data_IF_888033277746
#
_entry.id   IF_888033277746
#
_cell.length_a   1.000
_cell.length_b   1.000
_cell.length_c   1.000
_cell.angle_alpha   90.00
_cell.angle_beta   90.00
_cell.angle_gamma   90.00
#
_symmetry.space_group_name_H-M   'P 1'
#
loop_
_entity.id
_entity.type
_entity.pdbx_description
1 polymer ?
#
# COMPACT_ATOMS: atom_id res chain seq x y z
N UNK A 1 -57.37 -34.23 1.16
CA UNK A 1 -56.78 -34.52 3.36
C UNK A 1 -56.67 -32.87 3.61
N UNK A 2 -57.66 -32.66 5.08
CA UNK A 2 -57.97 -33.26 6.16
C UNK A 2 -56.43 -33.51 6.67
N UNK A 3 -56.26 -33.21 8.10
CA UNK A 3 -57.35 -32.82 8.76
C UNK A 3 -56.94 -31.36 10.03
N UNK A 4 -57.72 -30.16 10.17
CA UNK A 4 -58.46 -30.23 11.58
C UNK A 4 -57.54 -30.32 12.92
N UNK A 5 -57.60 -29.12 13.82
CA UNK A 5 -58.29 -28.14 14.00
C UNK A 5 -57.87 -27.53 15.33
N UNK A 6 -58.22 -26.40 16.22
CA UNK A 6 -59.28 -26.05 16.53
C UNK A 6 -59.45 -24.64 16.95
N UNK A 7 -60.22 -24.72 18.04
CA UNK A 7 -60.51 -23.08 18.87
C UNK A 7 -60.97 -23.40 20.09
N UNK A 8 -61.43 -22.42 21.15
CA UNK A 8 -61.04 -20.50 20.89
C UNK A 8 -60.83 -19.80 22.70
N UNK A 9 -60.94 -18.83 23.09
CA UNK A 9 -60.86 -18.21 24.34
C UNK A 9 -62.19 -18.31 25.63
N UNK A 10 -62.29 -17.57 26.80
CA UNK A 10 -62.76 -17.28 27.69
C UNK A 10 -63.04 -15.60 28.41
N UNK A 11 -63.84 -15.37 28.43
CA UNK A 11 -64.72 -14.15 28.53
C UNK A 11 -65.43 -14.00 29.66
N UNK A 12 -65.48 -13.02 30.79
CA UNK A 12 -65.92 -12.29 31.73
C UNK A 12 -66.38 -12.71 32.87
N UNK A 13 -66.64 -11.78 33.84
CA UNK A 13 -67.87 -10.82 34.15
C UNK A 13 -68.19 -10.41 35.72
N UNK A 14 -69.16 -9.20 35.77
CA UNK A 14 -69.07 -8.88 37.38
C UNK A 14 -68.62 -8.25 38.22
N UNK A 15 -69.12 -7.39 39.20
CA UNK A 15 -69.93 -6.67 39.41
C UNK A 15 -70.38 -6.16 40.97
N UNK A 16 -69.95 -5.12 41.52
CA UNK A 16 -70.72 -4.71 42.83
C UNK A 16 -70.95 -5.29 43.85
N UNK A 17 -71.42 -4.66 45.46
CA UNK A 17 -70.85 -3.38 46.04
C UNK A 17 -70.79 -3.41 47.41
N UNK A 18 -70.49 -2.22 48.04
CA UNK A 18 -70.91 -1.85 49.41
C UNK A 18 -72.37 -2.46 50.31
N UNK A 19 -71.85 -2.51 51.94
CA UNK A 19 -71.62 -0.91 52.52
C UNK A 19 -70.86 -0.67 53.95
N UNK A 20 -71.11 0.46 54.25
CA UNK A 20 -70.84 0.69 56.03
C UNK A 20 -71.98 0.47 56.80
N UNK A 21 -71.94 0.24 58.23
CA UNK A 21 -71.01 1.09 59.18
C UNK A 21 -70.22 0.67 60.52
N UNK A 22 -70.25 1.93 61.45
CA UNK A 22 -71.18 2.13 62.16
C UNK A 22 -69.54 3.21 63.28
N UNK A 23 -70.08 4.46 64.09
CA UNK A 23 -69.92 5.40 64.92
C UNK A 23 -69.71 4.13 66.48
N UNK A 24 -69.46 4.89 67.58
CA UNK A 24 -69.31 6.45 68.15
C UNK A 24 -68.19 6.44 69.23
N UNK A 25 -68.52 7.64 70.07
CA UNK A 25 -67.89 8.20 71.16
C UNK A 25 -66.31 8.68 71.00
N UNK A 26 -65.68 10.04 71.32
CA UNK A 26 -65.80 11.21 72.20
C UNK A 26 -65.36 11.01 73.50
N UNK A 27 -64.79 11.98 74.14
CA UNK A 27 -64.17 12.92 74.33
C UNK A 27 -63.62 13.38 75.98
N UNK A 28 -63.09 14.23 75.89
CA UNK A 28 -62.02 15.47 75.81
C UNK A 28 -60.73 15.71 76.41
N UNK A 29 -59.80 17.06 75.84
CA UNK A 29 -59.25 17.94 76.68
C UNK A 29 -58.74 18.99 75.70
N UNK A 30 -58.53 19.80 75.86
CA UNK A 30 -57.89 21.26 75.17
C UNK A 30 -56.27 21.20 75.19
N UNK A 31 -55.72 21.91 74.16
CA UNK A 31 -54.99 22.86 74.23
C UNK A 31 -54.64 23.94 72.98
N UNK A 32 -54.36 24.75 72.83
CA UNK A 32 -53.69 25.63 72.13
C UNK A 32 -53.37 25.73 70.53
N UNK A 33 -54.31 26.27 69.47
CA UNK A 33 -53.69 26.52 68.14
C UNK A 33 -51.69 27.11 68.39
N UNK A 34 -51.16 27.22 67.48
CA UNK A 34 -50.74 28.24 66.70
C UNK A 34 -50.81 28.26 65.71
N UNK A 35 -50.63 29.54 64.37
CA UNK A 35 -51.24 29.47 63.10
C UNK A 35 -50.94 28.62 62.48
N UNK A 36 -51.32 28.19 61.28
CA UNK A 36 -50.77 27.85 60.09
C UNK A 36 -49.95 28.85 59.13
N UNK A 37 -48.45 28.11 59.53
CA UNK A 37 -47.36 29.12 58.78
C UNK A 37 -47.70 28.35 57.21
N UNK A 38 -47.78 29.10 56.45
CA UNK A 38 -48.31 29.04 55.00
C UNK A 38 -46.51 29.80 54.69
N UNK A 39 -45.08 29.37 55.50
CA UNK A 39 -44.52 30.16 54.99
C UNK A 39 -43.68 30.42 53.77
N UNK A 40 -44.33 30.45 52.76
CA UNK A 40 -43.63 30.78 51.50
C UNK A 40 -42.44 29.90 51.03
N UNK A 41 -42.49 29.07 50.63
CA UNK A 41 -41.26 27.94 49.81
C UNK A 41 -41.44 28.25 48.53
N UNK A 42 -41.42 29.34 47.73
CA UNK A 42 -41.63 29.95 46.47
C UNK A 42 -40.01 30.45 45.87
N UNK A 43 -39.57 30.85 46.68
CA UNK A 43 -38.38 31.81 46.34
C UNK A 43 -37.22 30.36 46.31
N UNK A 44 -37.21 29.39 47.17
CA UNK A 44 -36.34 28.10 47.10
C UNK A 44 -36.48 27.48 45.76
N UNK A 45 -37.93 27.23 45.10
CA UNK A 45 -38.26 26.47 44.33
C UNK A 45 -38.49 27.02 42.96
N UNK A 46 -37.80 28.54 43.01
CA UNK A 46 -37.74 29.29 41.54
C UNK A 46 -36.44 28.92 41.51
N UNK A 47 -35.28 29.35 42.24
CA UNK A 47 -33.84 29.20 42.18
C UNK A 47 -33.66 27.67 41.71
N UNK A 48 -34.25 26.70 42.34
CA UNK A 48 -33.99 25.37 41.57
C UNK A 48 -34.69 25.48 40.62
N UNK A 49 -35.68 25.75 40.10
CA UNK A 49 -35.85 25.44 38.74
C UNK A 49 -35.10 26.07 37.76
N UNK A 50 -34.66 27.63 38.36
CA UNK A 50 -33.68 27.78 37.19
C UNK A 50 -32.70 27.48 37.38
N UNK A 51 -31.66 27.13 38.19
CA UNK A 51 -30.24 26.47 38.24
C UNK A 51 -30.33 24.48 37.26
N UNK A 52 -31.73 23.86 37.71
CA UNK A 52 -31.88 22.94 36.54
C UNK A 52 -32.39 23.34 35.66
N UNK A 53 -32.73 24.20 34.89
CA UNK A 53 -32.66 25.06 33.80
C UNK A 53 -31.14 25.24 32.86
N UNK A 54 -30.68 25.79 33.97
CA UNK A 54 -29.35 26.62 33.60
C UNK A 54 -28.04 25.23 33.11
N UNK A 55 -28.46 24.22 34.22
CA UNK A 55 -27.58 23.21 34.28
C UNK A 55 -27.69 22.22 33.00
N UNK A 56 -29.44 22.08 32.49
CA UNK A 56 -29.67 21.29 31.84
C UNK A 56 -29.29 21.90 30.02
N UNK A 57 -29.28 23.10 30.23
CA UNK A 57 -28.92 24.42 28.94
C UNK A 57 -27.66 24.03 28.34
N UNK A 58 -26.37 23.98 29.51
CA UNK A 58 -25.26 23.72 29.36
C UNK A 58 -24.29 22.28 29.18
N UNK A 59 -25.74 21.05 29.16
CA UNK A 59 -25.48 19.72 29.16
C UNK A 59 -25.82 19.56 27.85
N UNK A 60 -27.05 20.45 27.41
CA UNK A 60 -27.50 19.91 25.95
C UNK A 60 -26.23 20.91 24.83
N UNK A 61 -25.88 21.92 25.34
CA UNK A 61 -24.48 22.66 24.22
C UNK A 61 -23.61 21.94 24.34
N UNK A 62 -23.40 21.14 25.37
CA UNK A 62 -22.31 20.21 25.21
C UNK A 62 -22.54 18.88 24.66
N UNK A 63 -23.73 18.69 24.28
CA UNK A 63 -24.08 17.64 23.66
C UNK A 63 -23.57 18.67 22.03
N UNK A 64 -24.75 19.23 21.69
CA UNK A 64 -24.77 19.85 20.25
C UNK A 64 -23.22 20.31 19.52
N UNK A 65 -22.78 20.41 20.18
CA UNK A 65 -21.28 20.53 19.77
C UNK A 65 -20.27 19.78 19.33
N UNK A 66 -20.54 18.36 20.55
CA UNK A 66 -19.72 17.54 19.99
C UNK A 66 -20.59 16.11 18.58
N UNK A 67 -22.01 16.92 18.71
CA UNK A 67 -22.52 16.42 17.34
C UNK A 67 -22.09 16.98 16.00
N UNK A 68 -22.09 18.70 16.21
CA UNK A 68 -21.52 19.19 15.27
C UNK A 68 -20.23 18.97 14.49
N UNK A 69 -18.70 18.16 15.42
CA UNK A 69 -17.85 17.94 15.35
C UNK A 69 -17.53 16.55 15.00
N UNK A 70 -18.62 15.28 15.32
CA UNK A 70 -19.15 13.93 14.86
C UNK A 70 -19.27 14.33 13.25
N UNK A 71 -20.42 15.06 12.89
CA UNK A 71 -20.61 15.62 11.63
C UNK A 71 -19.74 16.01 10.51
N UNK A 72 -18.64 17.00 10.86
CA UNK A 72 -17.98 17.04 10.63
C UNK A 72 -16.69 16.10 10.15
N UNK A 73 -16.64 15.44 10.93
CA UNK A 73 -15.44 14.17 10.62
C UNK A 73 -15.98 13.14 9.66
N UNK A 74 -17.14 12.78 9.84
CA UNK A 74 -17.89 11.71 9.01
C UNK A 74 -17.95 11.83 7.79
N UNK A 75 -18.30 13.19 7.46
CA UNK A 75 -18.22 14.43 5.90
C UNK A 75 -16.28 13.83 5.51
N UNK A 76 -15.87 14.38 6.14
CA UNK A 76 -14.16 14.33 5.86
C UNK A 76 -14.27 12.75 5.28
N UNK A 77 -14.50 12.05 6.50
CA UNK A 77 -13.72 10.51 6.03
C UNK A 77 -14.84 9.79 4.74
N UNK A 78 -15.91 10.47 4.64
CA UNK A 78 -16.99 10.27 3.17
C UNK A 78 -16.17 10.85 1.93
N UNK A 79 -15.86 11.90 1.78
CA UNK A 79 -14.61 12.41 0.93
C UNK A 79 -13.39 11.97 0.85
N UNK A 80 -12.90 11.50 1.70
CA UNK A 80 -11.64 10.82 1.42
C UNK A 80 -11.86 9.41 1.07
N UNK A 81 -12.63 8.51 1.32
CA UNK A 81 -13.24 7.31 0.75
C UNK A 81 -13.97 7.40 -0.68
N UNK A 82 -14.70 8.37 -0.87
CA UNK A 82 -15.02 8.96 -2.12
C UNK A 82 -13.85 8.84 -2.99
N UNK A 83 -12.89 9.60 -3.08
CA UNK A 83 -11.17 9.81 -3.34
C UNK A 83 -10.71 8.59 -3.72
N UNK A 84 -10.87 8.18 -2.47
CA UNK A 84 -9.62 6.18 -2.94
C UNK A 84 -10.45 5.35 -3.88
N UNK A 85 -12.11 5.73 -3.79
CA UNK A 85 -12.93 4.91 -4.72
C UNK A 85 -12.72 5.09 -5.91
N UNK A 86 -12.81 6.37 -6.69
CA UNK A 86 -12.36 6.99 -8.14
C UNK A 86 -10.77 6.73 -8.29
N UNK A 87 -9.70 6.58 -7.39
CA UNK A 87 -8.57 6.40 -7.28
C UNK A 87 -8.13 5.13 -7.44
N UNK A 88 -8.99 3.92 -7.19
CA UNK A 88 -9.14 2.70 -7.40
C UNK A 88 -9.62 2.41 -9.16
N UNK A 89 -10.83 3.18 -9.67
CA UNK A 89 -10.99 2.55 -10.53
C UNK A 89 -10.14 3.70 -11.80
N UNK A 90 -9.84 4.48 -11.25
CA UNK A 90 -8.58 4.67 -12.34
C UNK A 90 -7.12 3.84 -12.37
N UNK A 91 -6.94 3.21 -11.32
CA UNK A 91 -5.82 2.28 -11.52
C UNK A 91 -6.37 1.31 -12.29
N UNK A 92 -7.49 1.14 -12.07
CA UNK A 92 -8.02 -0.23 -13.22
C UNK A 92 -8.15 0.07 -14.12
N UNK A 93 -8.53 1.19 -15.15
CA UNK A 93 -8.27 1.46 -16.22
C UNK A 93 -6.80 1.37 -16.61
N UNK A 94 -6.09 1.73 -15.84
CA UNK A 94 -4.52 2.60 -15.99
C UNK A 94 -4.09 0.88 -16.22
N UNK A 95 -4.89 -0.11 -15.37
CA UNK A 95 -4.19 -1.75 -15.42
C UNK A 95 -4.29 -2.02 -16.77
N UNK A 96 -5.90 -1.27 -17.33
CA UNK A 96 -6.10 -1.98 -18.99
C UNK A 96 -5.48 -1.38 -19.99
N UNK A 97 -5.31 -0.02 -19.69
CA UNK A 97 -4.20 0.75 -20.87
C UNK A 97 -3.17 -0.44 -20.87
N UNK A 98 -1.98 -0.81 -19.72
CA UNK A 98 -1.34 -1.45 -19.63
C UNK A 98 -1.32 -2.77 -20.23
N UNK A 99 -2.49 -3.17 -20.25
CA UNK A 99 -2.97 -4.88 -21.26
C UNK A 99 -2.62 -4.47 -22.54
N UNK A 100 -3.77 -3.84 -23.04
CA UNK A 100 -4.26 -3.06 -23.87
C UNK A 100 -2.91 -2.94 -25.08
N UNK A 101 -1.64 -2.44 -24.65
CA UNK A 101 -0.32 -1.62 -24.85
C UNK A 101 0.09 -3.03 -25.42
N UNK A 102 0.12 -4.16 -24.39
CA UNK A 102 1.12 -5.19 -24.29
C UNK A 102 0.25 -6.33 -25.64
N UNK A 103 -1.07 -6.17 -25.57
CA UNK A 103 -1.75 -6.78 -26.92
C UNK A 103 -1.49 -6.13 -28.13
N UNK A 104 -0.83 -4.95 -28.17
CA UNK A 104 -0.65 -3.74 -29.40
C UNK A 104 0.73 -4.03 -29.95
N UNK A 105 1.29 -3.77 -29.21
CA UNK A 105 3.31 -3.50 -29.02
C UNK A 105 3.76 -5.04 -28.72
N UNK A 106 3.48 -6.10 -29.02
CA UNK A 106 3.80 -7.39 -27.84
C UNK A 106 5.36 -7.10 -28.16
N UNK A 107 6.04 -7.61 -26.66
CA UNK A 107 7.33 -7.76 -26.70
C UNK A 107 7.78 -6.67 -27.06
N UNK A 108 7.22 -5.40 -27.01
CA UNK A 108 8.18 -4.18 -26.96
C UNK A 108 7.78 -2.96 -25.91
N UNK A 109 8.46 -2.46 -25.04
CA UNK A 109 8.04 -0.96 -24.34
C UNK A 109 8.95 0.33 -24.70
N UNK A 110 8.04 1.28 -24.99
CA UNK A 110 8.95 2.43 -25.26
C UNK A 110 8.69 3.53 -25.23
N UNK A 111 8.98 4.67 -24.90
CA UNK A 111 8.97 5.68 -24.76
C UNK A 111 7.66 6.35 -25.57
N UNK A 112 7.05 6.02 -26.71
CA UNK A 112 6.06 6.59 -27.50
C UNK A 112 4.42 5.93 -27.46
N UNK A 113 4.25 4.75 -26.43
CA UNK A 113 3.09 4.38 -26.10
C UNK A 113 2.13 4.82 -25.46
N UNK A 114 0.66 4.56 -25.78
CA UNK A 114 -0.15 5.67 -24.95
C UNK A 114 0.37 5.75 -23.49
N UNK A 115 1.08 5.04 -23.05
CA UNK A 115 1.09 4.55 -21.39
C UNK A 115 1.39 5.60 -21.11
N UNK A 116 2.85 6.20 -21.73
CA UNK A 116 3.88 7.00 -21.55
C UNK A 116 3.66 8.16 -21.27
N UNK A 117 1.82 8.60 -21.95
CA UNK A 117 1.70 10.17 -21.91
C UNK A 117 0.70 10.36 -20.64
N UNK A 118 1.24 11.40 -19.26
CA UNK A 118 1.19 11.98 -18.36
C UNK A 118 -0.34 12.73 -18.78
N UNK A 119 -1.34 11.96 -17.55
CA UNK A 119 -2.27 12.67 -17.41
C UNK A 119 -2.42 14.32 -17.00
N UNK A 120 -2.69 15.06 -17.07
CA UNK A 120 -2.54 16.02 -16.87
C UNK A 120 -3.74 16.19 -15.89
N UNK A 121 -3.79 17.66 -14.74
CA UNK A 121 -4.96 17.62 -13.99
C UNK A 121 -6.58 17.89 -14.86
N UNK A 122 -7.50 16.56 -14.90
CA UNK A 122 -8.33 16.63 -15.46
C UNK A 122 -9.76 16.48 -15.20
N UNK A 123 -10.61 17.26 -15.36
CA UNK A 123 -12.11 16.94 -14.61
C UNK A 123 -12.67 15.43 -14.72
N UNK A 124 -13.13 14.53 -14.23
CA UNK A 124 -13.25 13.02 -14.33
C UNK A 124 -14.82 13.33 -14.99
N UNK A 125 -15.47 13.90 -15.33
CA UNK A 125 -16.76 14.35 -16.09
C UNK A 125 -15.58 13.89 -17.56
N UNK A 126 -15.28 14.82 -17.87
CA UNK A 126 -14.30 14.94 -19.34
C UNK A 126 -13.80 14.05 -19.80
N UNK A 127 -12.48 13.60 -18.36
CA UNK A 127 -11.95 12.11 -18.58
C UNK A 127 -13.44 10.87 -18.99
N UNK A 128 -14.36 10.39 -18.12
CA UNK A 128 -15.42 9.83 -18.58
C UNK A 128 -16.12 9.41 -19.85
N UNK A 129 -16.24 11.32 -20.17
CA UNK A 129 -16.76 11.59 -21.58
C UNK A 129 -16.26 11.33 -22.61
N UNK A 130 -14.75 11.13 -22.75
CA UNK A 130 -13.66 10.61 -23.59
C UNK A 130 -13.70 9.34 -23.71
N UNK A 131 -13.74 8.00 -22.35
CA UNK A 131 -13.90 6.73 -22.89
C UNK A 131 -15.35 6.36 -22.78
N UNK A 132 -16.43 7.46 -23.40
CA UNK A 132 -17.75 7.00 -23.79
C UNK A 132 -18.43 6.75 -22.43
N UNK A 133 -18.20 6.91 -21.60
CA UNK A 133 -19.43 6.30 -20.45
C UNK A 133 -20.57 7.36 -19.98
N UNK A 134 -21.68 7.47 -20.60
CA UNK A 134 -22.42 8.73 -20.86
C UNK A 134 -23.25 8.86 -19.52
N UNK A 135 -22.80 8.69 -18.60
CA UNK A 135 -23.51 8.35 -17.19
C UNK A 135 -22.87 8.91 -16.15
N UNK A 136 -22.00 10.22 -15.98
CA UNK A 136 -22.00 10.75 -14.78
C UNK A 136 -22.75 12.17 -14.68
N UNK A 137 -23.70 12.52 -13.35
CA UNK A 137 -24.20 13.54 -13.02
C UNK A 137 -23.11 14.85 -12.62
N UNK A 138 -23.55 15.76 -13.07
CA UNK A 138 -22.92 17.28 -13.15
C UNK A 138 -22.66 17.82 -11.32
N UNK A 139 -22.88 16.59 -10.51
CA UNK A 139 -22.72 16.97 -9.10
C UNK A 139 -21.70 17.44 -8.21
N UNK A 140 -20.31 16.71 -8.70
CA UNK A 140 -19.01 16.52 -7.86
C UNK A 140 -17.98 16.96 -8.56
N UNK A 141 -17.15 18.17 -8.22
CA UNK A 141 -15.58 18.64 -8.77
C UNK A 141 -14.83 17.73 -8.33
N UNK A 142 -14.21 16.25 -8.88
CA UNK A 142 -13.83 15.31 -9.34
C UNK A 142 -12.34 15.79 -9.99
N UNK A 143 -11.28 15.94 -9.77
CA UNK A 143 -10.06 16.30 -10.70
C UNK A 143 -8.89 15.01 -10.62
N UNK A 144 -8.51 13.90 -11.38
CA UNK A 144 -7.83 12.93 -11.65
C UNK A 144 -6.37 13.27 -12.47
N UNK A 145 -5.19 13.22 -12.48
CA UNK A 145 -3.79 13.58 -12.72
C UNK A 145 -3.13 12.53 -12.49
N UNK A 146 -2.05 11.94 -13.20
CA UNK A 146 -1.15 11.10 -12.95
C UNK A 146 0.06 10.71 -13.87
N UNK A 147 0.89 9.82 -13.92
CA UNK A 147 1.70 9.54 -15.03
C UNK A 147 1.86 7.64 -14.73
N UNK A 148 2.22 7.35 -15.81
CA UNK A 148 3.24 5.99 -15.67
C UNK A 148 4.71 6.12 -16.09
N UNK A 149 5.30 5.70 -14.95
CA UNK A 149 6.94 5.44 -15.28
C UNK A 149 6.95 3.56 -15.83
N UNK A 150 8.17 3.61 -16.54
CA UNK A 150 8.61 1.95 -16.62
C UNK A 150 9.41 1.82 -15.38
N UNK A 151 9.49 1.03 -14.70
CA UNK A 151 9.69 0.76 -13.67
C UNK A 151 11.36 0.29 -13.84
N UNK A 152 11.41 -0.91 -15.08
CA UNK A 152 12.54 -1.41 -15.49
C UNK A 152 13.43 -0.91 -16.53
N UNK A 153 13.21 0.92 -16.85
CA UNK A 153 14.02 2.11 -17.18
C UNK A 153 15.42 1.75 -15.99
N UNK A 154 15.03 1.60 -14.77
CA UNK A 154 16.11 1.80 -13.37
C UNK A 154 16.66 0.87 -12.91
N UNK A 155 17.78 1.12 -12.56
CA UNK A 155 18.90 0.00 -11.71
C UNK A 155 18.19 -0.87 -10.83
N UNK A 156 17.67 -2.13 -10.92
CA UNK A 156 17.39 -2.60 -9.69
C UNK A 156 18.06 -3.34 -9.01
N UNK A 157 17.76 -2.53 -7.55
CA UNK A 157 18.58 -3.41 -6.60
C UNK A 157 18.49 -5.06 -6.39
N UNK A 158 17.55 -5.47 -7.00
CA UNK A 158 17.25 -7.04 -6.67
C UNK A 158 18.34 -7.33 -7.26
N UNK A 159 18.71 -7.08 -8.63
CA UNK A 159 19.72 -7.88 -9.16
C UNK A 159 21.49 -7.81 -8.42
N UNK A 160 21.54 -7.43 -7.50
CA UNK A 160 23.02 -6.98 -7.26
C UNK A 160 23.17 -8.98 -5.87
N UNK A 161 21.51 -9.65 -6.13
CA UNK A 161 21.52 -11.17 -5.74
C UNK A 161 20.81 -11.61 -6.69
N UNK A 162 21.19 -12.93 -7.31
CA UNK A 162 21.31 -13.99 -7.69
C UNK A 162 20.94 -15.09 -7.00
N UNK A 163 20.01 -16.12 -7.07
CA UNK A 163 19.18 -17.62 -6.92
C UNK A 163 19.95 -18.48 -7.61
N UNK A 164 20.75 -19.07 -7.50
CA UNK A 164 21.34 -20.06 -8.14
C UNK A 164 20.20 -21.84 -7.97
N UNK A 165 20.36 -21.26 -6.63
CA UNK A 165 19.22 -22.49 -6.39
C UNK A 165 18.21 -22.22 -5.40
N UNK A 166 17.14 -22.51 -4.98
CA UNK A 166 16.12 -22.00 -3.70
C UNK A 166 16.75 -22.21 -2.51
N UNK A 167 16.83 -21.14 -1.92
CA UNK A 167 17.56 -20.61 -1.04
C UNK A 167 19.13 -20.33 -0.88
N UNK A 168 19.98 -20.52 -2.12
CA UNK A 168 21.12 -20.19 -2.19
C UNK A 168 21.55 -18.82 -2.83
N UNK A 169 21.34 -17.99 -2.19
CA UNK A 169 21.29 -16.35 -2.25
C UNK A 169 23.20 -16.04 -2.58
N UNK A 170 23.52 -16.02 -3.93
CA UNK A 170 25.00 -15.26 -4.32
C UNK A 170 24.77 -13.54 -4.43
N UNK A 171 25.90 -13.18 -4.10
CA UNK A 171 26.28 -11.96 -5.30
C UNK A 171 26.61 -12.03 -6.73
N UNK A 172 25.74 -10.93 -7.30
CA UNK A 172 26.38 -11.08 -8.68
C UNK A 172 27.41 -9.98 -8.77
N UNK A 173 28.46 -10.19 -9.13
CA UNK A 173 29.31 -9.12 -9.06
C UNK A 173 29.51 -8.72 -10.50
N UNK A 174 28.75 -9.02 -11.37
CA UNK A 174 28.58 -8.04 -12.61
C UNK A 174 27.70 -6.97 -12.18
N UNK A 175 26.60 -7.61 -11.53
CA UNK A 175 25.24 -6.11 -11.32
C UNK A 175 26.07 -5.32 -10.22
N UNK A 176 26.59 -5.77 -9.63
CA UNK A 176 27.97 -4.98 -8.44
C UNK A 176 28.80 -4.11 -9.18
N UNK A 177 29.67 -4.19 -10.08
CA UNK A 177 30.45 -3.66 -11.09
C UNK A 177 29.26 -2.65 -11.74
N UNK A 178 28.29 -2.88 -12.33
CA UNK A 178 27.10 -1.87 -12.87
C UNK A 178 27.30 -1.03 -12.24
N UNK A 179 26.68 -1.57 -10.82
CA UNK A 179 25.84 -0.21 -9.46
C UNK A 179 26.98 0.83 -9.21
N UNK A 180 28.43 -0.08 -9.13
CA UNK A 180 29.33 0.78 -8.26
C UNK A 180 29.89 1.57 -9.72
N UNK A 181 29.74 1.51 -10.87
CA UNK A 181 29.39 2.90 -12.43
C UNK A 181 28.82 3.50 -12.22
N UNK A 182 27.41 2.93 -12.17
CA UNK A 182 26.54 3.46 -11.81
C UNK A 182 26.65 5.06 -10.28
N UNK A 183 26.97 4.55 -9.51
CA UNK A 183 27.56 5.59 -8.08
C UNK A 183 29.03 6.29 -8.66
N UNK A 184 29.52 5.92 -9.21
CA UNK A 184 31.01 6.71 -9.76
C UNK A 184 29.79 7.74 -11.00
N UNK A 185 29.14 7.55 -11.94
CA UNK A 185 28.42 8.79 -12.76
C UNK A 185 27.61 9.76 -11.83
N UNK A 186 27.27 9.28 -10.41
CA UNK A 186 26.80 10.66 -9.82
C UNK A 186 27.20 10.95 -9.06
N UNK A 187 28.59 10.78 -8.45
CA UNK A 187 29.77 11.56 -8.20
C UNK A 187 29.40 10.86 -6.15
N UNK A 188 29.05 9.88 -6.59
CA UNK A 188 28.66 9.13 -5.51
C UNK A 188 30.16 7.94 -4.80
N UNK A 189 30.30 7.49 -3.88
CA UNK A 189 31.18 6.12 -2.93
C UNK A 189 30.91 5.03 -3.87
N UNK A 190 31.85 4.85 -4.52
CA UNK A 190 31.08 3.12 -5.66
C UNK A 190 31.30 1.91 -4.72
N UNK A 191 32.40 2.14 -3.65
CA UNK A 191 32.18 1.32 -2.41
C UNK A 191 30.75 0.92 -1.74
N UNK A 192 30.20 1.37 -1.73
CA UNK A 192 28.41 1.50 -1.10
C UNK A 192 27.73 0.31 -1.85
N UNK A 193 28.10 0.03 -3.10
CA UNK A 193 27.69 -0.98 -4.31
C UNK A 193 27.95 -2.27 -3.47
N UNK A 194 28.47 -2.27 -2.91
CA UNK A 194 29.35 -3.89 -2.39
C UNK A 194 28.36 -4.29 -0.64
N UNK A 195 28.55 -2.82 -0.05
CA UNK A 195 27.80 -2.54 1.31
C UNK A 195 26.13 -2.96 1.02
N UNK A 196 25.36 -2.30 -0.37
CA UNK A 196 24.51 -2.65 -0.48
C UNK A 196 23.66 -4.16 -0.64
N UNK A 197 24.54 -4.99 -1.61
CA UNK A 197 24.63 -6.04 -2.10
C UNK A 197 24.24 -6.72 -0.95
N UNK A 198 25.65 -7.17 0.04
CA UNK A 198 25.92 -7.12 1.25
C UNK A 198 24.15 -7.11 2.14
N UNK A 199 23.35 -5.86 2.05
CA UNK A 199 22.69 -5.67 2.65
C UNK A 199 20.91 -6.01 2.26
N UNK A 200 20.91 -6.10 0.52
CA UNK A 200 20.39 -7.18 -0.16
C UNK A 200 20.18 -8.13 0.27
N UNK A 201 21.42 -9.36 -0.08
CA UNK A 201 21.38 -10.52 0.61
C UNK A 201 20.66 -10.49 1.86
N UNK A 202 21.19 -10.05 2.76
CA UNK A 202 20.70 -10.26 4.45
C UNK A 202 19.36 -10.14 4.21
N UNK A 203 18.84 -8.79 3.93
CA UNK A 203 17.53 -8.92 3.65
C UNK A 203 16.40 -9.85 3.09
N UNK A 204 16.85 -10.15 1.96
CA UNK A 204 16.16 -11.42 1.44
C UNK A 204 16.67 -13.01 2.22
N UNK A 205 17.51 -13.20 3.30
CA UNK A 205 17.73 -14.04 3.60
C UNK A 205 16.72 -14.64 5.09
N UNK A 206 16.29 -13.17 5.10
CA UNK A 206 15.17 -12.86 6.29
C UNK A 206 13.73 -12.92 5.72
N UNK A 207 13.38 -12.99 4.52
CA UNK A 207 12.12 -12.23 3.90
C UNK A 207 11.31 -13.92 4.60
N UNK A 208 10.23 -14.02 4.63
CA UNK A 208 9.33 -15.18 4.83
C UNK A 208 9.38 -16.00 3.88
N UNK A 209 9.47 -16.19 3.44
CA UNK A 209 9.94 -17.19 2.19
C UNK A 209 10.66 -18.34 2.46
N UNK A 210 10.89 -18.24 3.52
CA UNK A 210 11.12 -19.25 3.69
C UNK A 210 10.24 -20.70 4.13
N UNK A 211 9.00 -19.91 4.47
CA UNK A 211 8.18 -21.18 4.36
C UNK A 211 6.94 -21.21 3.70
N UNK A 212 7.81 -21.57 2.39
CA UNK A 212 6.96 -22.09 1.47
C UNK A 212 7.88 -23.55 0.56
N UNK A 213 8.32 -23.75 1.44
CA UNK A 213 9.55 -25.10 0.72
C UNK A 213 9.67 -25.89 1.82
N UNK A 214 8.77 -26.69 2.18
CA UNK A 214 8.52 -28.20 2.97
C UNK A 214 7.68 -28.63 1.89
N UNK A 215 8.17 -29.17 0.88
CA UNK A 215 7.22 -30.20 0.25
C UNK A 215 7.68 -31.78 0.48
N UNK A 216 7.08 -32.26 1.39
CA UNK A 216 7.38 -33.43 1.91
C UNK A 216 7.44 -34.87 0.53
N UNK A 217 6.96 -34.80 -0.23
CA UNK A 217 6.08 -35.87 -1.17
C UNK A 217 7.82 -36.08 -2.07
N UNK A 218 8.93 -36.44 -2.33
CA UNK A 218 9.63 -37.51 -2.60
C UNK A 218 11.11 -37.69 -2.01
N UNK A 219 11.22 -38.18 -0.85
CA UNK A 219 12.61 -38.49 -0.69
C UNK A 219 12.65 -39.79 -1.08
N UNK A 220 13.57 -40.51 -1.95
CA UNK A 220 13.56 -42.02 -1.58
C UNK A 220 13.80 -42.55 -0.33
N UNK A 221 12.78 -43.58 0.57
CA UNK A 221 13.15 -44.25 1.55
C UNK A 221 14.06 -45.67 1.31
N UNK A 222 15.67 -45.08 1.53
CA UNK A 222 16.45 -45.95 1.78
C UNK A 222 17.12 -46.25 3.46
N UNK A 223 16.85 -47.18 4.02
CA UNK A 223 16.44 -47.51 5.83
C UNK A 223 18.14 -48.01 6.27
N UNK A 224 18.52 -47.28 7.27
CA UNK A 224 19.79 -47.73 7.58
C UNK A 224 19.81 -46.73 9.62
N UNK A 225 19.32 -48.18 10.19
CA UNK A 225 19.43 -47.81 12.06
C UNK A 225 19.03 -46.75 12.55
N UNK A 226 18.87 -46.74 13.82
CA UNK A 226 18.63 -45.97 14.66
C UNK A 226 19.90 -45.78 15.45
N UNK A 227 19.99 -44.57 15.67
CA UNK A 227 21.33 -43.66 16.25
C UNK A 227 21.03 -42.71 17.39
N UNK A 228 20.75 -43.26 18.41
CA UNK A 228 20.49 -42.15 19.57
C UNK A 228 21.78 -41.52 19.78
N UNK A 229 22.26 -40.38 19.57
CA UNK A 229 23.60 -39.65 20.02
C UNK A 229 23.42 -38.14 19.27
N UNK A 230 23.59 -36.82 19.72
CA UNK A 230 24.38 -35.79 19.69
C UNK A 230 24.49 -34.94 18.51
N UNK A 231 23.79 -33.81 18.69
CA UNK A 231 23.51 -32.91 17.28
C UNK A 231 22.15 -31.60 17.33
N UNK A 232 21.91 -31.54 18.05
CA UNK A 232 20.54 -30.49 18.20
C UNK A 232 21.19 -29.51 19.09
N UNK A 233 22.06 -28.05 18.04
CA UNK A 233 22.02 -27.41 18.29
C UNK A 233 21.31 -25.67 17.84
N UNK A 234 20.09 -25.58 19.06
CA UNK A 234 19.09 -24.38 18.63
C UNK A 234 17.98 -24.70 18.49
N UNK A 235 17.11 -24.35 19.47
CA UNK A 235 15.41 -25.13 19.29
C UNK A 235 14.56 -25.81 20.51
N UNK A 236 15.50 -25.36 21.71
CA UNK A 236 14.43 -25.90 23.11
C UNK A 236 13.32 -25.45 23.02
N UNK A 237 12.88 -24.54 22.69
CA UNK A 237 11.51 -23.20 23.43
C UNK A 237 10.36 -23.23 21.92
N UNK A 238 9.66 -24.37 22.64
CA UNK A 238 7.81 -23.95 22.46
C UNK A 238 7.61 -23.22 23.81
N UNK A 239 7.60 -22.22 23.72
CA UNK A 239 7.29 -21.80 24.60
C UNK A 239 6.00 -21.53 24.28
N UNK A 240 4.93 -21.85 25.34
CA UNK A 240 3.05 -21.35 24.87
C UNK A 240 2.92 -19.87 25.13
N UNK A 241 4.11 -19.23 24.96
CA UNK A 241 4.01 -17.49 25.02
C UNK A 241 3.47 -16.28 24.02
N UNK A 242 2.75 -15.93 24.06
CA UNK A 242 2.42 -15.21 22.83
C UNK A 242 3.09 -13.94 22.39
N UNK A 243 4.24 -14.01 22.16
CA UNK A 243 5.11 -13.07 22.04
C UNK A 243 4.85 -11.73 22.19
N UNK A 244 4.89 -11.46 23.60
CA UNK A 244 4.60 -10.22 24.16
C UNK A 244 5.62 -10.58 25.23
N UNK A 245 6.14 -11.14 25.72
CA UNK A 245 7.31 -11.00 26.94
C UNK A 245 9.01 -10.79 26.01
N UNK A 246 9.18 -9.85 26.54
CA UNK A 246 10.96 -9.07 25.61
C UNK A 246 11.54 -10.01 26.72
N UNK A 247 11.80 -11.13 26.62
CA UNK A 247 12.86 -11.88 26.44
C UNK A 247 14.13 -11.52 25.66
N UNK A 248 15.16 -10.50 26.25
CA UNK A 248 16.35 -10.30 25.25
C UNK A 248 17.27 -11.32 24.87
N UNK A 249 16.82 -11.92 23.69
CA UNK A 249 16.72 -13.05 22.75
C UNK A 249 17.03 -11.93 21.81
N UNK A 250 17.93 -11.35 21.28
CA UNK A 250 18.44 -10.90 20.54
C UNK A 250 18.49 -11.56 19.39
N UNK A 251 17.30 -12.56 18.68
CA UNK A 251 16.60 -13.20 17.51
C UNK A 251 17.04 -12.76 16.43
N UNK A 252 18.78 -12.83 15.69
CA UNK A 252 19.45 -11.49 15.22
C UNK A 252 18.73 -10.41 14.05
N UNK A 253 18.47 -9.44 14.11
CA UNK A 253 17.17 -8.62 13.73
C UNK A 253 18.02 -8.57 12.16
N UNK A 254 17.57 -9.10 11.62
CA UNK A 254 17.61 -9.06 9.86
C UNK A 254 17.50 -7.81 9.39
N UNK A 255 18.24 -7.68 8.48
CA UNK A 255 17.66 -6.27 8.01
C UNK A 255 16.17 -6.31 7.41
N UNK A 256 15.27 -5.39 7.20
CA UNK A 256 14.02 -5.39 6.85
C UNK A 256 14.37 -5.88 5.29
N UNK A 257 13.09 -6.56 4.51
CA UNK A 257 13.43 -6.13 3.47
C UNK A 257 12.92 -5.13 2.43
N UNK A 258 14.35 -5.17 1.70
CA UNK A 258 14.01 -3.76 0.79
C UNK A 258 12.91 -3.79 -0.14
N UNK A 259 11.98 -2.96 0.44
CA UNK A 259 10.82 -2.85 -0.45
C UNK A 259 10.65 -1.45 -1.19
N UNK A 260 11.66 -0.75 -1.19
CA UNK A 260 11.39 1.17 -1.77
C UNK A 260 13.28 1.26 -1.93
N UNK A 261 13.45 2.28 -2.71
CA UNK A 261 14.91 3.09 -2.40
C UNK A 261 14.96 3.83 -1.29
N UNK A 262 13.89 4.21 -0.81
CA UNK A 262 13.87 4.65 0.42
C UNK A 262 14.85 3.54 1.90
N UNK A 263 14.73 2.63 1.77
CA UNK A 263 15.67 1.16 2.32
C UNK A 263 16.73 1.75 2.27
N UNK A 264 17.74 2.16 0.97
CA UNK A 264 18.88 2.30 0.86
C UNK A 264 19.37 3.45 2.23
N UNK A 265 18.34 3.83 2.89
CA UNK A 265 18.78 4.91 3.96
C UNK A 265 19.21 3.54 5.37
N UNK A 266 18.73 2.33 5.48
CA UNK A 266 19.27 1.53 6.11
C UNK A 266 20.37 0.81 6.06
N UNK A 267 21.49 0.85 4.82
CA UNK A 267 22.59 0.69 4.36
C UNK A 267 23.36 1.86 5.49
N UNK A 268 24.76 1.23 5.80
CA UNK A 268 25.57 2.49 6.73
C UNK A 268 26.12 3.16 5.43
N UNK A 269 26.34 4.40 5.09
CA UNK A 269 27.29 5.36 4.49
C UNK A 269 26.16 6.23 3.32
N UNK A 270 24.64 5.78 3.34
CA UNK A 270 24.11 6.41 2.52
C UNK A 270 23.10 7.86 2.99
N UNK A 271 23.48 9.14 2.83
CA UNK A 271 22.51 9.76 3.55
C UNK A 271 20.93 9.99 2.89
N UNK A 272 20.12 11.23 3.30
CA UNK A 272 18.33 11.38 2.26
C UNK A 272 19.33 11.94 1.18
N UNK A 273 20.03 13.22 1.29
CA UNK A 273 20.84 13.66 -0.29
C UNK A 273 21.14 12.66 -0.97
N UNK A 274 22.02 12.06 -1.04
CA UNK A 274 22.56 10.58 -1.68
C UNK A 274 20.95 9.99 -2.24
N UNK A 275 20.64 9.07 -1.37
CA UNK A 275 19.39 8.56 -1.90
C UNK A 275 18.09 9.63 -3.06
N UNK A 276 18.09 10.78 -2.59
CA UNK A 276 17.55 12.04 -3.47
C UNK A 276 18.06 11.69 -4.81
N UNK A 277 19.52 11.74 -4.65
CA UNK A 277 20.09 11.75 -6.41
C UNK A 277 19.89 10.54 -6.83
N UNK A 278 19.94 9.46 -5.83
CA UNK A 278 19.77 7.83 -6.94
C UNK A 278 18.59 7.45 -6.95
N UNK A 279 17.15 8.07 -6.55
CA UNK A 279 16.05 7.83 -6.96
C UNK A 279 15.72 7.56 -8.45
N UNK A 280 15.91 8.55 -9.43
CA UNK A 280 15.58 8.72 -10.70
C UNK A 280 16.39 7.33 -11.65
N UNK A 281 17.49 6.78 -10.89
CA UNK A 281 17.98 5.43 -12.08
C UNK A 281 17.82 4.19 -11.06
N UNK A 282 17.33 4.38 -9.75
CA UNK A 282 17.36 3.32 -9.12
C UNK A 282 15.89 2.54 -8.53
N UNK A 283 15.67 1.17 -8.76
CA UNK A 283 14.25 0.50 -7.70
C UNK A 283 14.83 -0.40 -7.03
N UNK A 284 13.88 -1.12 -6.54
CA UNK A 284 13.61 -2.57 -5.77
C UNK A 284 12.57 -3.16 -6.13
N UNK A 285 12.69 -4.29 -6.97
CA UNK A 285 11.67 -4.63 -7.36
C UNK A 285 11.96 -6.07 -6.89
N UNK A 286 10.42 -7.01 -6.62
CA UNK A 286 10.43 -8.49 -6.42
C UNK A 286 11.54 -9.43 -7.05
N UNK A 287 11.28 -9.73 -8.22
CA UNK A 287 12.08 -10.07 -8.92
C UNK A 287 13.39 -9.53 -9.57
N UNK A 288 14.26 -10.57 -9.55
CA UNK A 288 15.89 -9.85 -10.96
C UNK A 288 14.80 -9.31 -12.09
N UNK A 289 15.30 -8.38 -12.99
CA UNK A 289 14.71 -7.97 -14.26
C UNK A 289 16.10 -7.73 -15.06
N UNK A 290 15.76 -7.72 -16.32
CA UNK A 290 16.29 -6.93 -17.40
C UNK A 290 16.15 -5.66 -17.22
N UNK A 291 17.27 -4.42 -17.82
CA UNK A 291 16.62 -3.31 -18.07
C UNK A 291 16.54 -3.10 -19.61
N UNK A 292 15.52 -2.07 -19.42
CA UNK A 292 14.74 -1.68 -20.91
C UNK A 292 15.43 -0.47 -21.62
N UNK A 293 16.10 -1.03 -22.27
CA UNK A 293 16.83 -0.01 -23.07
C UNK A 293 16.42 1.39 -23.86
N UNK A 294 14.69 0.53 -24.23
CA UNK A 294 13.80 2.03 -25.09
C UNK A 294 13.81 2.72 -23.75
N UNK A 295 13.78 2.81 -22.36
CA UNK A 295 13.51 3.73 -21.34
C UNK A 295 14.25 4.29 -20.40
N UNK A 296 15.47 3.42 -20.46
CA UNK A 296 16.40 3.67 -19.52
C UNK A 296 17.05 5.16 -19.75
N UNK A 297 17.80 5.95 -18.71
CA UNK A 297 18.25 6.96 -18.68
C UNK A 297 20.04 7.08 -18.84
N UNK A 298 20.43 7.81 -19.92
CA UNK A 298 22.11 7.11 -20.12
C UNK A 298 22.72 7.12 -19.30
N UNK A 299 22.81 7.47 -17.64
CA UNK A 299 23.46 6.84 -16.59
C UNK A 299 23.19 5.81 -16.50
N UNK A 300 22.10 5.08 -16.28
CA UNK A 300 22.15 3.81 -16.55
C UNK A 300 22.08 3.14 -17.06
N UNK A 301 22.57 3.13 -18.85
CA UNK A 301 22.44 2.84 -20.02
C UNK A 301 24.55 2.69 -20.01
N UNK A 302 25.16 4.07 -19.17
CA UNK A 302 26.18 3.99 -19.12
C UNK A 302 26.83 3.08 -17.61
N UNK A 303 26.25 2.92 -16.84
CA UNK A 303 26.36 2.09 -15.71
C UNK A 303 26.36 0.81 -16.27
N UNK A 304 25.42 0.15 -16.92
CA UNK A 304 25.17 -1.30 -17.62
C UNK A 304 26.41 -1.47 -18.57
N UNK A 305 26.92 -1.01 -19.20
CA UNK A 305 27.77 -1.13 -20.88
C UNK A 305 29.09 -0.82 -20.06
N UNK A 306 30.00 -1.92 -20.04
CA UNK A 306 31.49 -1.74 -19.88
C UNK A 306 32.42 -0.44 -20.68
N UNK A 307 32.43 0.23 -20.15
CA UNK A 307 33.99 1.26 -20.97
C UNK A 307 32.47 2.20 -21.53
N UNK A 308 31.60 2.37 -21.75
CA UNK A 308 30.93 3.36 -22.30
C UNK A 308 30.92 4.73 -21.86
N UNK A 309 30.71 5.89 -22.24
CA UNK A 309 30.85 7.04 -21.41
C UNK A 309 29.40 7.36 -21.80
N UNK A 310 29.27 8.19 -20.39
CA UNK A 310 27.72 9.11 -20.25
C UNK A 310 27.43 9.87 -21.54
N UNK A 311 28.42 10.52 -22.17
CA UNK A 311 27.65 11.20 -23.82
C UNK A 311 27.55 9.96 -24.33
N UNK A 312 28.47 9.05 -24.72
CA UNK A 312 28.07 8.03 -25.98
C UNK A 312 26.44 7.52 -25.48
N UNK A 313 26.08 7.28 -24.07
CA UNK A 313 25.04 6.86 -23.87
C UNK A 313 23.73 8.10 -24.05
N UNK A 314 23.96 9.16 -24.11
CA UNK A 314 22.63 10.30 -24.70
C UNK A 314 22.87 10.47 -26.21
N UNK A 315 23.91 9.93 -26.95
CA UNK A 315 23.71 9.54 -28.28
C UNK A 315 22.67 8.76 -28.72
N UNK A 316 22.79 7.59 -27.66
CA UNK A 316 22.12 6.58 -28.05
C UNK A 316 20.66 6.54 -27.23
N UNK A 317 20.82 7.38 -26.26
CA UNK A 317 19.18 7.89 -25.98
C UNK A 317 18.01 8.73 -26.90
N UNK A 318 19.04 10.17 -27.46
CA UNK A 318 18.35 10.49 -28.68
C UNK A 318 18.18 9.87 -29.44
N UNK A 319 18.85 8.67 -30.35
CA UNK A 319 18.49 8.42 -31.45
C UNK A 319 17.15 7.54 -31.13
N UNK A 320 17.07 6.42 -29.91
CA UNK A 320 15.73 6.18 -29.76
C UNK A 320 14.49 6.53 -29.51
N UNK A 321 14.54 7.65 -29.26
CA UNK A 321 13.34 8.51 -29.07
C UNK A 321 13.01 8.55 -31.21
N UNK A 322 13.71 8.55 -31.75
CA UNK A 322 13.15 8.17 -33.38
C UNK A 322 13.41 7.07 -33.81
N UNK A 323 13.72 6.41 -33.14
CA UNK A 323 14.08 4.40 -33.95
C UNK A 323 14.49 3.90 -32.54
N UNK A 324 13.58 3.24 -32.17
CA UNK A 324 13.52 2.52 -30.86
C UNK A 324 13.84 1.32 -31.53
N UNK A 325 14.71 0.45 -30.42
CA UNK A 325 14.72 -1.04 -30.69
C UNK A 325 13.99 -1.86 -30.37
N UNK A 326 13.45 -3.03 -31.19
CA UNK A 326 13.00 -3.90 -31.44
C UNK A 326 13.22 -5.06 -30.73
N UNK A 327 14.25 -5.38 -31.07
CA UNK A 327 14.83 -6.34 -29.88
C UNK A 327 16.66 -6.35 -29.52
N UNK A 328 16.93 -7.54 -28.40
CA UNK A 328 18.40 -7.22 -28.03
C UNK A 328 19.42 -7.20 -28.94
N UNK A 329 19.49 -7.20 -30.51
CA UNK A 329 20.36 -7.37 -31.34
C UNK A 329 20.63 -6.15 -31.50
N UNK A 330 19.06 -5.12 -32.08
CA UNK A 330 19.48 -4.38 -32.43
C UNK A 330 20.01 -2.79 -31.22
N UNK A 331 20.21 -3.34 -30.05
CA UNK A 331 20.43 -2.78 -29.06
C UNK A 331 22.18 -3.29 -29.23
N UNK A 332 22.57 -4.28 -29.58
CA UNK A 332 24.11 -4.90 -29.68
C UNK A 332 24.48 -3.86 -30.66
N UNK A 333 24.23 -3.96 -31.87
CA UNK A 333 24.44 -2.98 -32.66
C UNK A 333 24.35 -1.40 -32.68
N UNK A 334 23.28 -1.32 -32.18
CA UNK A 334 24.07 0.22 -31.86
C UNK A 334 24.76 0.57 -30.78
N UNK A 335 25.27 -0.29 -29.88
CA UNK A 335 26.22 -0.32 -29.09
C UNK A 335 27.08 -0.57 -29.71
N UNK A 336 27.82 -1.47 -30.70
CA UNK A 336 28.63 -1.74 -31.63
C UNK A 336 28.88 -0.26 -32.36
N UNK A 337 28.15 0.33 -32.92
CA UNK A 337 28.42 1.51 -33.92
C UNK A 337 28.76 3.05 -32.49
N UNK A 338 28.42 2.33 -31.39
CA UNK A 338 28.72 3.74 -30.48
C UNK A 338 30.22 3.17 -29.82
N UNK A 339 31.35 2.39 -30.58
CA UNK A 339 32.17 2.15 -30.70
C UNK A 339 32.65 1.03 -29.38
N UNK A 340 31.88 0.55 -28.83
CA UNK A 340 32.05 -0.23 -27.71
C UNK A 340 32.80 -1.86 -28.39
N UNK A 341 33.92 -1.53 -28.40
CA UNK A 341 34.55 -3.16 -28.86
C UNK A 341 34.83 -4.38 -28.50
N UNK A 342 34.82 -4.24 -26.98
CA UNK A 342 34.03 -5.41 -26.32
C UNK A 342 32.91 -5.94 -25.81
N UNK A 343 32.05 -6.31 -26.43
CA UNK A 343 30.67 -6.28 -25.78
C UNK A 343 29.89 -7.57 -25.08
N UNK A 344 31.45 -7.85 -24.49
CA UNK A 344 31.40 -8.99 -23.21
C UNK A 344 30.58 -8.63 -22.10
N UNK A 345 28.74 -8.72 -22.69
CA UNK A 345 27.92 -8.36 -21.24
C UNK A 345 26.97 -9.98 -21.67
N UNK A 346 26.28 -10.21 -20.18
CA UNK A 346 25.27 -10.99 -20.44
C UNK A 346 24.20 -10.40 -20.88
N UNK A 347 23.07 -10.75 -21.59
CA UNK A 347 21.92 -10.94 -22.67
C UNK A 347 20.79 -10.88 -21.60
N UNK A 348 20.90 -11.61 -20.43
CA UNK A 348 19.94 -11.15 -19.28
C UNK A 348 19.93 -10.43 -18.52
N UNK A 349 20.70 -9.10 -19.11
CA UNK A 349 20.70 -7.88 -18.04
C UNK A 349 20.05 -6.37 -18.59
N UNK A 350 19.72 -6.91 -20.22
CA UNK A 350 19.09 -6.05 -21.21
C UNK A 350 17.89 -6.41 -21.67
N UNK A 351 16.78 -5.52 -22.01
CA UNK A 351 15.95 -5.71 -22.37
C UNK A 351 14.97 -4.86 -23.73
N UNK A 352 14.46 -5.43 -24.26
CA UNK A 352 13.42 -4.04 -24.86
C UNK A 352 11.71 -3.55 -24.37
N UNK A 353 11.45 -4.84 -23.61
CA UNK A 353 9.86 -5.61 -23.18
C UNK A 353 10.30 -4.51 -21.57
N UNK A 354 9.12 -4.52 -20.79
CA UNK A 354 8.81 -4.29 -19.52
C UNK A 354 7.68 -5.03 -19.00
N UNK A 355 7.75 -5.74 -17.74
CA UNK A 355 6.58 -6.18 -17.19
C UNK A 355 6.41 -5.55 -15.73
N UNK A 356 7.20 -4.19 -15.41
CA UNK A 356 6.72 -3.49 -13.89
C UNK A 356 6.72 -2.16 -14.57
N UNK A 357 5.49 -1.57 -13.58
CA UNK A 357 5.01 -0.13 -13.86
C UNK A 357 4.84 0.44 -12.86
N UNK A 358 5.67 1.45 -12.51
CA UNK A 358 4.80 2.85 -11.15
C UNK A 358 3.89 3.61 -12.14
N UNK A 359 2.69 3.39 -11.69
CA UNK A 359 1.92 4.44 -11.38
C UNK A 359 1.27 5.24 -9.98
N UNK A 360 1.26 6.38 -10.67
CA UNK A 360 1.54 7.72 -9.74
C UNK A 360 0.00 8.29 -9.96
N UNK A 361 -0.95 8.25 -9.24
CA UNK A 361 -1.80 9.00 -9.30
C UNK A 361 -2.69 9.77 -8.11
N UNK A 362 -3.21 10.93 -8.55
CA UNK A 362 -3.69 11.57 -7.89
C UNK A 362 -5.25 12.25 -7.86
N UNK A 363 -6.00 12.11 -6.63
CA UNK A 363 -7.27 12.25 -6.99
C UNK A 363 -7.70 13.47 -6.48
N UNK A 364 -8.14 14.44 -6.36
CA UNK A 364 -8.65 15.38 -5.93
C UNK A 364 -10.72 15.35 -6.11
N UNK A 365 -10.92 15.28 -4.62
CA UNK A 365 -12.29 15.13 -4.59
C UNK A 365 -12.89 15.64 -4.02
N UNK A 366 -13.21 17.27 -4.22
CA UNK A 366 -13.78 18.91 -3.39
C UNK A 366 -12.61 19.17 -2.63
N UNK A 367 -12.75 18.87 -1.27
CA UNK A 367 -11.24 18.95 -0.24
C UNK A 367 -10.22 17.80 -0.12
N UNK A 368 -11.01 16.90 -0.51
CA UNK A 368 -10.21 15.79 -0.08
C UNK A 368 -9.03 15.68 -1.38
N UNK A 369 -8.05 15.22 -0.63
CA UNK A 369 -6.96 15.00 -1.77
C UNK A 369 -6.73 13.38 -1.38
N UNK A 370 -6.02 12.74 -2.50
CA UNK A 370 -5.43 11.32 -2.21
C UNK A 370 -3.73 11.07 -3.38
N UNK A 371 -3.03 11.24 -2.72
CA UNK A 371 -1.66 10.81 -3.93
C UNK A 371 -1.58 9.29 -3.62
N UNK A 372 -1.51 8.39 -4.70
CA UNK A 372 -1.39 7.14 -4.49
C UNK A 372 -0.40 6.43 -5.59
N UNK A 373 0.72 6.01 -4.94
CA UNK A 373 1.90 5.57 -5.99
C UNK A 373 1.72 3.77 -5.92
N UNK A 374 1.39 2.84 -7.26
CA UNK A 374 1.05 1.63 -7.27
C UNK A 374 2.30 1.13 -8.07
N UNK A 375 2.94 0.17 -7.50
CA UNK A 375 3.92 -0.99 -8.71
C UNK A 375 2.73 -1.86 -9.10
N UNK A 376 2.83 -1.94 -10.26
CA UNK A 376 1.90 -3.11 -11.66
C UNK A 376 2.89 -3.49 -11.99
N UNK A 377 2.45 -5.18 -12.09
CA UNK A 377 3.21 -6.16 -12.78
C UNK A 377 2.21 -6.64 -14.15
N UNK A 378 2.59 -6.61 -15.29
CA UNK A 378 1.87 -7.06 -16.67
C UNK A 378 2.52 -8.54 -16.78
N UNK A 379 2.38 -9.12 -17.05
CA UNK A 379 2.63 -10.72 -17.36
C UNK A 379 3.48 -10.53 -18.77
N UNK A 380 4.31 -11.06 -19.13
CA UNK A 380 5.01 -10.53 -20.74
C UNK A 380 4.72 -11.53 -21.77
N UNK A 381 3.50 -12.79 -21.44
CA UNK A 381 2.99 -13.73 -22.22
C UNK A 381 1.62 -13.48 -22.49
N UNK A 382 0.58 -13.29 -21.10
CA UNK A 382 -0.48 -13.28 -21.54
C UNK A 382 -1.21 -11.31 -21.39
N UNK A 383 -0.12 -11.18 -21.28
CA UNK A 383 -0.63 -9.24 -21.19
C UNK A 383 -1.48 -9.00 -19.74
N UNK A 384 -1.73 -10.13 -18.71
CA UNK A 384 -2.21 -9.80 -17.64
C UNK A 384 -1.95 -8.77 -16.50
N UNK A 385 -2.50 -8.25 -15.86
CA UNK A 385 -2.03 -6.89 -14.83
C UNK A 385 -2.30 -7.48 -13.60
N UNK A 386 -1.72 -7.27 -12.31
CA UNK A 386 -1.57 -7.60 -11.05
C UNK A 386 -1.27 -6.87 -10.15
N UNK A 387 -1.66 -5.86 -9.60
CA UNK A 387 -1.08 -4.87 -8.47
C UNK A 387 -0.26 -5.61 -7.57
N UNK A 388 0.96 -5.35 -7.26
CA UNK A 388 2.43 -5.68 -6.80
C UNK A 388 2.19 -4.62 -5.43
N UNK A 389 2.16 -3.98 -5.35
CA UNK A 389 2.64 -3.38 -4.15
C UNK A 389 1.50 -1.69 -4.14
N UNK A 390 0.87 -1.21 -2.92
CA UNK A 390 0.34 0.19 -3.09
C UNK A 390 0.47 1.06 -2.10
N UNK A 391 0.91 2.19 -2.49
CA UNK A 391 1.64 3.46 -1.06
C UNK A 391 0.59 4.62 -1.33
N UNK A 392 -0.36 4.94 -0.18
CA UNK A 392 -0.62 6.46 -0.61
C UNK A 392 0.35 7.39 0.27
N UNK A 393 0.39 8.40 -0.04
CA UNK A 393 1.01 9.43 0.58
C UNK A 393 -0.22 10.02 1.56
N UNK A 394 -0.27 10.25 2.50
CA UNK A 394 -1.00 11.13 3.33
C UNK A 394 -0.22 12.33 3.95
#
# INVERSE_FOLDING_TARGET
>A
MLVKACRPPLRGARQKPLPMPRRLRQHPARRSLPDAHRARESGAAIISALLVVALSAILVSGILWRQQVQVRRIENQRLLAQAQWVGRGALDWTRLILRSEGDTSAGITYLGGVWGVPIAKTRLSDFLGQIGATRGSEGAETYLSGSIEDAQAKFNLRNLVTSAAPGALQLNVQAIASYQRLLSILGLNSQLAKNTALQVRASLAHSATRFQTSNPVNAPIAASGPVVGGGVAGGSDFTDNPGLSDSNENTGSGPLQMTSVDSLLDVPGYTPEMVQRLRPFVTVLPTVTAINMNTAPAEVIAAIVPGMSVSSAQALVARRETVFFHNVADVQLALGGAGVQNLVFDPSQMDVNSSYFVVHGRVQHERAEVDRTTLVYRDALTHTTRIVRERDQL
#
